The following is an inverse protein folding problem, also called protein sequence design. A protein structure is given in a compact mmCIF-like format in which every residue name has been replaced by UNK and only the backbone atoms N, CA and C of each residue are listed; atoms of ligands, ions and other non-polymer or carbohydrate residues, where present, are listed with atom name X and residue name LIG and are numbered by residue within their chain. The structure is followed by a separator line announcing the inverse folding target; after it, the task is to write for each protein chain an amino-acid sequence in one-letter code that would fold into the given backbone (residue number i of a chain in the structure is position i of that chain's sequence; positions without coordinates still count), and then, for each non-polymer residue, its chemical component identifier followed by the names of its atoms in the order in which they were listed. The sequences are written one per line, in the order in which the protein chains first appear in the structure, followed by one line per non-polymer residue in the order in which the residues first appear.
data_IF_117148484502
#
_entry.id   IF_117148484502
#
_cell.length_a   1.000
_cell.length_b   1.000
_cell.length_c   1.000
_cell.angle_alpha   90.00
_cell.angle_beta   90.00
_cell.angle_gamma   90.00
#
_symmetry.space_group_name_H-M   'P 1'
#
loop_
_entity.id
_entity.type
_entity.pdbx_description
1 polymer ?
#
# COMPACT_ATOMS: atom_id res chain seq x y z
N UNK A 1 20.18 17.88 -8.19
CA UNK A 1 20.19 16.70 -6.86
C UNK A 1 21.54 16.30 -6.54
N UNK A 2 22.41 17.10 -5.65
CA UNK A 2 23.86 17.25 -5.54
C UNK A 2 24.35 16.46 -4.55
N UNK A 3 23.20 15.83 -3.41
CA UNK A 3 23.53 15.12 -2.40
C UNK A 3 22.82 13.81 -2.65
N UNK A 4 23.66 12.61 -2.45
CA UNK A 4 22.68 11.12 -2.24
C UNK A 4 21.47 11.30 -0.97
N UNK A 5 21.02 12.19 -0.06
CA UNK A 5 20.50 12.93 0.67
C UNK A 5 19.27 13.19 0.22
N UNK A 6 19.03 13.86 -0.82
CA UNK A 6 18.26 14.51 -1.65
C UNK A 6 17.12 13.63 -2.04
N UNK A 7 17.74 12.20 -2.48
CA UNK A 7 16.36 11.11 -2.74
C UNK A 7 15.50 10.58 -1.93
N UNK A 8 15.95 11.38 -0.50
CA UNK A 8 15.20 10.67 0.43
C UNK A 8 14.49 12.42 1.20
N UNK A 9 14.38 12.82 0.44
CA UNK A 9 13.14 13.95 0.56
C UNK A 9 13.84 14.84 1.60
N UNK A 10 15.03 14.98 2.05
CA UNK A 10 15.96 15.89 3.10
C UNK A 10 15.43 14.67 4.44
N UNK A 11 14.53 13.72 4.30
CA UNK A 11 14.68 13.11 5.73
C UNK A 11 16.33 12.61 6.43
N UNK A 12 16.57 12.41 7.88
CA UNK A 12 18.05 12.41 8.84
C UNK A 12 18.22 10.89 8.41
N UNK A 13 19.61 10.71 8.01
CA UNK A 13 20.08 9.10 7.91
C UNK A 13 19.96 8.66 8.43
N UNK A 14 19.68 8.67 10.06
CA UNK A 14 18.79 7.69 11.28
C UNK A 14 17.65 7.02 11.15
N UNK A 15 16.84 7.44 10.20
CA UNK A 15 15.80 7.34 9.89
C UNK A 15 15.80 6.11 8.44
N UNK A 16 16.82 5.86 7.72
CA UNK A 16 16.75 4.97 6.54
C UNK A 16 16.44 3.89 6.95
N UNK A 17 17.54 3.39 8.53
CA UNK A 17 17.26 1.68 8.37
C UNK A 17 15.68 1.59 9.23
N UNK A 18 15.05 2.39 9.45
CA UNK A 18 13.44 1.66 9.99
C UNK A 18 12.69 1.60 8.51
N UNK A 19 13.20 2.84 8.23
CA UNK A 19 12.25 2.86 6.42
C UNK A 19 12.65 1.78 5.36
N UNK A 20 13.86 1.55 5.39
CA UNK A 20 14.56 0.27 4.73
C UNK A 20 14.07 -1.42 5.38
N UNK A 21 13.73 -1.16 6.98
CA UNK A 21 13.34 -2.34 7.16
C UNK A 21 11.51 -2.71 7.25
N UNK A 22 11.02 -1.54 7.37
CA UNK A 22 9.46 -1.40 6.88
C UNK A 22 9.30 -1.87 5.60
N UNK A 23 9.96 -1.39 4.34
CA UNK A 23 10.23 -1.89 2.96
C UNK A 23 9.81 -3.21 2.74
N UNK A 24 11.67 -4.25 3.68
CA UNK A 24 11.43 -5.22 3.52
C UNK A 24 10.51 -5.78 3.81
N UNK A 25 9.76 -5.52 5.23
CA UNK A 25 8.48 -6.28 5.69
C UNK A 25 7.16 -6.36 4.59
N UNK A 26 7.01 -5.06 4.30
CA UNK A 26 6.09 -4.80 3.14
C UNK A 26 6.15 -6.04 1.58
N UNK A 27 7.56 -5.78 1.25
CA UNK A 27 7.77 -6.71 0.37
C UNK A 27 7.41 -8.22 0.31
N UNK A 28 7.75 -8.19 1.43
CA UNK A 28 7.12 -9.80 2.18
C UNK A 28 5.77 -9.88 2.25
N UNK A 29 5.32 -9.30 2.79
CA UNK A 29 3.68 -8.74 2.55
C UNK A 29 3.16 -9.69 1.27
N UNK A 30 3.41 -8.50 0.38
CA UNK A 30 2.90 -8.45 -0.83
C UNK A 30 2.81 -9.57 -1.75
N UNK A 31 4.53 -10.00 -1.47
CA UNK A 31 5.00 -11.35 -1.88
C UNK A 31 3.46 -12.47 -1.73
N UNK A 32 3.63 -12.55 -0.02
CA UNK A 32 2.54 -13.37 0.57
C UNK A 32 1.21 -12.92 -0.25
N UNK A 33 0.80 -12.04 -0.29
CA UNK A 33 -0.38 -11.68 -1.29
C UNK A 33 -0.27 -12.40 -2.44
N UNK A 34 0.16 -12.03 -3.39
CA UNK A 34 0.74 -12.31 -4.49
C UNK A 34 0.43 -13.75 -5.04
N UNK A 35 1.30 -14.56 -4.24
CA UNK A 35 1.57 -15.72 -3.96
C UNK A 35 -0.26 -16.75 -4.20
N UNK A 36 -0.97 -16.17 -3.06
CA UNK A 36 -2.05 -16.23 -2.37
C UNK A 36 -3.36 -15.75 -4.23
N UNK A 37 -3.57 -14.84 -4.04
CA UNK A 37 -4.00 -14.47 -5.23
C UNK A 37 -3.96 -14.60 -6.88
N UNK A 38 -2.93 -15.11 -6.96
CA UNK A 38 -2.28 -15.37 -8.56
C UNK A 38 -2.31 -17.54 -8.36
N UNK A 39 -1.81 -17.40 -7.93
CA UNK A 39 -0.92 -19.28 -7.49
C UNK A 39 -1.93 -19.91 -6.84
N UNK A 40 -2.32 -19.42 -5.62
CA UNK A 40 -2.69 -20.65 -4.88
C UNK A 40 -4.20 -20.67 -4.97
N UNK A 41 -5.12 -19.56 -5.28
CA UNK A 41 -6.09 -19.20 -5.14
C UNK A 41 -6.91 -19.74 -6.77
N UNK A 42 -7.97 -20.42 -6.81
CA UNK A 42 -8.78 -20.53 -8.27
C UNK A 42 -8.78 -19.30 -8.66
N UNK A 43 -8.88 -19.34 -9.98
CA UNK A 43 -9.64 -18.11 -10.40
C UNK A 43 -11.23 -17.67 -10.14
N UNK A 44 -11.95 -18.65 -9.98
CA UNK A 44 -13.26 -18.88 -9.75
C UNK A 44 -13.42 -18.25 -8.42
N UNK A 45 -12.37 -18.65 -7.13
CA UNK A 45 -12.74 -18.22 -6.18
C UNK A 45 -11.96 -16.76 -6.07
N UNK A 46 -11.38 -16.52 -6.63
CA UNK A 46 -10.93 -14.68 -6.82
C UNK A 46 -11.72 -13.96 -7.25
N UNK A 47 -12.76 -14.48 -8.15
CA UNK A 47 -13.81 -13.64 -8.40
C UNK A 47 -14.97 -13.84 -7.79
N UNK A 48 -15.12 -14.80 -6.90
CA UNK A 48 -16.39 -14.82 -6.39
C UNK A 48 -15.98 -13.24 -4.48
N UNK A 49 -14.65 -13.51 -4.49
CA UNK A 49 -14.44 -12.49 -3.13
C UNK A 49 -15.21 -11.23 -3.42
N UNK A 50 -15.57 -10.89 -2.18
CA UNK A 50 -16.45 -9.43 -1.91
C UNK A 50 -15.82 -8.73 -1.36
N UNK A 51 -15.94 -7.40 -0.58
CA UNK A 51 -15.56 -6.93 0.41
C UNK A 51 -16.25 -7.14 1.83
N UNK A 52 -16.43 -7.00 2.71
CA UNK A 52 -17.30 -7.10 3.41
C UNK A 52 -18.88 -6.41 3.63
N UNK A 53 -19.37 -5.37 2.55
CA UNK A 53 -19.89 -4.24 2.70
C UNK A 53 -20.42 -4.80 1.02
N UNK A 54 -19.99 -5.38 0.22
CA UNK A 54 -20.34 -6.44 -0.88
C UNK A 54 -21.61 -7.24 -0.71
N UNK A 55 -22.44 -7.33 -2.22
CA UNK A 55 -23.36 -8.58 -2.12
C UNK A 55 -23.01 -9.17 -3.45
N UNK A 56 -22.93 -10.74 -3.41
CA UNK A 56 -22.90 -11.21 -5.01
C UNK A 56 -21.90 -12.13 -4.69
N UNK A 57 -21.50 -12.68 -6.05
CA UNK A 57 -20.06 -13.96 -6.58
C UNK A 57 -19.17 -13.62 -7.32
N UNK A 58 -19.42 -12.27 -8.06
CA UNK A 58 -18.85 -11.59 -9.07
C UNK A 58 -18.11 -9.95 -8.96
N UNK A 59 -17.13 -9.92 -9.76
CA UNK A 59 -16.46 -8.75 -10.12
C UNK A 59 -14.90 -8.60 -8.76
N UNK A 60 -14.97 -9.84 -8.51
CA UNK A 60 -13.66 -10.08 -7.45
C UNK A 60 -12.36 -9.30 -7.81
N UNK A 61 -12.11 -9.85 -9.66
CA UNK A 61 -10.76 -9.45 -10.23
C UNK A 61 -10.68 -8.06 -10.22
N UNK A 62 -11.96 -7.49 -10.41
CA UNK A 62 -12.08 -5.94 -10.82
C UNK A 62 -11.76 -5.24 -9.29
N UNK A 63 -12.18 -5.85 -8.39
CA UNK A 63 -11.96 -5.23 -6.60
C UNK A 63 -10.42 -5.21 -6.86
N UNK A 64 -10.02 -6.39 -6.87
CA UNK A 64 -8.37 -6.93 -6.76
C UNK A 64 -7.45 -5.69 -7.27
N UNK A 65 -7.70 -5.57 -8.41
CA UNK A 65 -7.12 -4.62 -9.52
C UNK A 65 -6.96 -3.28 -8.93
N UNK A 66 -8.64 -2.61 -8.94
CA UNK A 66 -9.18 -1.40 -7.90
C UNK A 66 -8.05 -1.04 -7.01
N UNK A 67 -8.18 -1.54 -5.94
CA UNK A 67 -7.34 -1.69 -4.66
C UNK A 67 -5.27 -1.91 -5.04
N UNK A 68 -5.22 -2.70 -5.86
CA UNK A 68 -3.73 -3.02 -6.32
C UNK A 68 -2.91 -1.79 -6.67
N UNK A 69 -4.01 -1.33 -8.45
CA UNK A 69 -3.72 -0.01 -8.94
C UNK A 69 -3.59 1.33 -7.85
N UNK A 70 -4.24 1.49 -7.11
CA UNK A 70 -4.61 2.49 -6.11
C UNK A 70 -3.18 2.67 -4.50
N UNK A 71 -2.90 1.28 -4.40
CA UNK A 71 -1.27 1.05 -4.01
C UNK A 71 0.12 1.01 -4.80
N UNK A 72 -0.12 0.69 -6.32
CA UNK A 72 0.95 0.75 -6.60
C UNK A 72 1.39 1.97 -7.46
N UNK A 73 0.06 2.70 -8.39
CA UNK A 73 0.37 3.84 -9.01
C UNK A 73 1.02 5.27 -8.10
N UNK A 74 0.16 5.31 -6.95
CA UNK A 74 -0.01 6.21 -6.22
C UNK A 74 1.90 6.11 -5.37
N UNK A 75 2.12 5.23 -5.19
CA UNK A 75 3.24 4.85 -4.32
C UNK A 75 4.35 5.17 -5.39
N UNK A 76 4.53 4.73 -7.00
CA UNK A 76 5.55 5.49 -7.84
C UNK A 76 5.72 7.14 -7.38
N UNK A 77 4.65 8.04 -7.38
CA UNK A 77 4.86 9.15 -7.65
C UNK A 77 5.15 9.53 -6.12
N UNK A 78 5.18 9.06 -4.91
CA UNK A 78 5.53 9.69 -3.73
C UNK A 78 6.61 10.51 -3.57
N UNK A 79 7.91 10.00 -3.52
CA UNK A 79 9.12 10.70 -4.11
C UNK A 79 9.08 11.71 -4.91
N UNK A 80 8.76 11.61 -5.98
CA UNK A 80 9.08 12.60 -6.97
C UNK A 80 7.72 13.87 -6.38
N UNK A 81 6.92 13.58 -5.94
CA UNK A 81 5.86 15.16 -5.58
C UNK A 81 6.74 15.21 -4.34
N UNK A 82 7.11 14.86 -3.44
CA UNK A 82 8.10 15.24 -2.26
C UNK A 82 9.23 16.31 -3.14
N UNK A 83 10.08 15.48 -3.96
CA UNK A 83 11.29 16.53 -4.52
C UNK A 83 9.98 17.47 -5.24
N UNK A 84 9.40 17.38 -5.77
CA UNK A 84 8.89 18.83 -6.60
C UNK A 84 8.29 19.76 -4.99
N UNK A 85 7.88 19.27 -4.06
CA UNK A 85 7.95 19.83 -3.06
C UNK A 85 9.00 20.55 -2.79
N UNK A 86 9.99 20.37 -2.40
CA UNK A 86 11.30 20.69 -1.64
C UNK A 86 11.80 21.88 -2.76
N UNK A 87 11.56 21.63 -3.86
CA UNK A 87 11.80 22.39 -5.30
C UNK A 87 11.11 23.68 -5.37
N UNK A 88 9.44 23.41 -4.97
CA UNK A 88 8.81 24.55 -5.45
C UNK A 88 8.12 25.06 -3.31
N UNK A 89 8.32 26.31 -3.32
CA UNK A 89 8.00 27.11 -2.69
C UNK A 89 6.25 27.19 -2.22
N UNK A 90 5.65 26.48 -3.14
CA UNK A 90 4.10 26.39 -3.34
C UNK A 90 3.68 25.65 -2.07
N UNK A 91 2.37 26.14 -0.80
CA UNK A 91 1.81 26.02 0.09
C UNK A 91 0.85 24.49 -0.60
N UNK A 92 0.91 24.92 -1.89
CA UNK A 92 -0.30 23.32 -2.56
C UNK A 92 0.30 22.00 -2.61
N UNK A 93 1.84 22.03 -2.95
CA UNK A 93 2.39 20.78 -3.25
C UNK A 93 2.34 19.95 -2.09
N UNK A 94 2.43 20.55 -0.86
CA UNK A 94 2.56 19.68 0.38
C UNK A 94 1.24 18.45 0.29
N UNK A 95 0.06 19.10 -0.18
CA UNK A 95 -1.55 18.60 -0.19
C UNK A 95 -1.40 17.29 -1.41
N UNK A 96 -0.67 17.47 -2.31
CA UNK A 96 -0.33 16.47 -3.55
C UNK A 96 -0.11 15.74 -2.74
N UNK A 97 1.26 15.81 -1.76
CA UNK A 97 2.10 14.10 -1.39
C UNK A 97 1.12 13.73 0.03
N UNK A 98 0.62 14.42 0.94
CA UNK A 98 0.07 13.89 1.77
C UNK A 98 -1.69 13.23 1.01
N UNK A 99 -2.16 13.66 -0.11
CA UNK A 99 -3.46 13.08 -0.63
C UNK A 99 -2.64 12.03 -1.53
N UNK A 100 -1.65 11.70 -1.98
CA UNK A 100 -1.13 10.48 -2.70
C UNK A 100 -0.99 9.53 -1.90
N UNK A 101 0.01 10.00 -0.57
CA UNK A 101 -0.23 8.83 0.78
C UNK A 101 -1.67 8.28 1.08
N UNK A 102 -2.46 8.99 1.09
CA UNK A 102 -3.82 8.51 2.30
C UNK A 102 -4.47 8.08 0.46
N UNK A 103 -4.13 8.16 -0.75
CA UNK A 103 -4.80 6.98 -2.00
C UNK A 103 -4.00 5.87 -1.44
N UNK A 104 -2.77 5.41 -1.06
CA UNK A 104 -2.19 4.36 -1.03
C UNK A 104 -2.20 3.90 0.20
N UNK A 105 -3.01 4.26 1.05
CA UNK A 105 -3.58 3.84 2.22
C UNK A 105 -4.58 3.43 2.11
N UNK A 106 -5.68 3.93 1.18
CA UNK A 106 -7.02 3.44 1.30
C UNK A 106 -6.53 2.36 0.13
N UNK A 107 -6.12 2.16 -0.79
CA UNK A 107 -5.61 0.80 -1.85
C UNK A 107 -5.15 -0.37 -0.62
N UNK A 108 -4.46 -0.06 0.04
CA UNK A 108 -4.04 -1.20 1.06
C UNK A 108 -5.47 -1.69 1.97
N UNK A 109 -6.03 -0.90 2.19
CA UNK A 109 -7.14 -0.94 3.76
C UNK A 109 -8.30 -2.21 2.39
N UNK A 110 -8.17 -1.41 1.01
CA UNK A 110 -9.15 -2.46 -0.02
C UNK A 110 -8.64 -3.71 -0.38
N UNK A 111 -7.42 -3.66 -0.27
CA UNK A 111 -6.66 -5.15 -0.60
C UNK A 111 -6.39 -5.97 1.05
N UNK A 112 -6.53 -5.57 1.94
CA UNK A 112 -6.80 -5.97 3.23
C UNK A 112 -8.30 -6.38 3.64
N UNK A 113 -9.32 -5.60 2.82
CA UNK A 113 -10.54 -5.95 3.17
C UNK A 113 -11.19 -6.87 1.47
N UNK A 114 -10.29 -7.08 0.79
CA UNK A 114 -10.15 -7.78 -0.16
C UNK A 114 -10.25 -9.44 0.68
N UNK A 115 -8.59 -9.54 1.44
CA UNK A 115 -8.04 -11.07 1.82
C UNK A 115 -8.77 -11.08 3.26
N UNK A 116 -9.44 -10.27 3.58
CA UNK A 116 -10.09 -10.41 4.92
C UNK A 116 -11.93 -11.11 4.53
N UNK A 117 -12.25 -10.89 3.18
CA UNK A 117 -13.61 -11.40 2.95
C UNK A 117 -13.29 -12.84 2.59
N UNK A 118 -12.37 -13.00 1.62
CA UNK A 118 -12.36 -14.03 1.08
C UNK A 118 -11.97 -15.12 2.63
N UNK A 119 -11.25 -14.76 3.55
CA UNK A 119 -11.18 -15.47 4.96
C UNK A 119 -12.47 -15.84 5.52
N UNK A 120 -13.27 -14.82 5.83
CA UNK A 120 -14.61 -14.88 6.13
C UNK A 120 -15.74 -15.65 5.32
N UNK A 121 -15.63 -15.70 4.20
CA UNK A 121 -16.24 -16.94 2.92
C UNK A 121 -15.76 -18.21 3.10
N UNK A 122 -14.45 -18.44 3.74
CA UNK A 122 -14.30 -19.84 4.11
C UNK A 122 -13.61 -20.04 2.58
N UNK A 123 -13.34 -19.56 1.63
CA UNK A 123 -13.02 -19.54 0.17
C UNK A 123 -12.38 -20.55 -0.23
N UNK A 124 -11.43 -20.35 0.64
CA UNK A 124 -10.25 -21.82 0.50
C UNK A 124 -9.59 -22.12 1.90
N UNK A 125 -8.55 -22.69 2.16
CA UNK A 125 -7.84 -23.01 3.23
C UNK A 125 -6.56 -21.71 3.14
N UNK A 126 -5.79 -21.55 4.49
CA UNK A 126 -5.04 -20.58 4.68
C UNK A 126 -5.31 -19.42 3.92
N UNK A 127 -6.00 -18.87 4.00
CA UNK A 127 -6.74 -17.32 3.21
C UNK A 127 -6.60 -16.40 4.32
N UNK A 128 -5.91 -16.72 5.86
CA UNK A 128 -5.52 -15.70 6.84
C UNK A 128 -3.95 -15.09 6.06
N UNK A 129 -3.12 -16.19 5.54
CA UNK A 129 -1.62 -15.43 4.89
C UNK A 129 -1.76 -14.18 4.27
N UNK A 130 -3.07 -13.97 3.20
CA UNK A 130 -3.53 -12.84 2.28
C UNK A 130 -3.67 -11.51 3.40
N UNK A 131 -4.33 -11.66 4.49
CA UNK A 131 -4.71 -10.79 5.47
C UNK A 131 -3.64 -10.67 6.06
N UNK A 132 -2.68 -11.05 6.49
CA UNK A 132 -1.24 -10.97 7.09
C UNK A 132 -0.29 -10.15 6.32
N UNK A 133 -0.49 -10.92 5.08
CA UNK A 133 0.29 -9.89 3.96
C UNK A 133 -0.15 -8.52 3.83
N UNK A 134 -1.36 -7.88 3.88
CA UNK A 134 -2.13 -6.85 3.80
C UNK A 134 -1.49 -6.03 5.17
N UNK A 135 -1.38 -6.77 6.48
CA UNK A 135 -0.76 -5.67 7.51
C UNK A 135 0.28 -5.68 7.68
N UNK A 136 1.60 -6.60 6.52
CA UNK A 136 2.61 -6.17 6.79
C UNK A 136 2.66 -5.20 5.70
N UNK A 137 2.09 -5.21 4.76
CA UNK A 137 2.36 -4.00 3.77
C UNK A 137 1.93 -2.51 4.45
N UNK A 138 0.83 -2.78 5.14
CA UNK A 138 0.24 -1.13 5.69
C UNK A 138 0.93 -0.59 6.61
N UNK A 139 2.30 -1.93 7.22
CA UNK A 139 3.27 -0.91 8.22
C UNK A 139 4.55 -0.22 7.38
N UNK A 140 4.63 -0.11 6.41
CA UNK A 140 5.03 0.49 5.28
C UNK A 140 4.23 1.64 4.95
N UNK A 141 3.06 1.25 4.20
CA UNK A 141 2.31 1.84 3.10
C UNK A 141 1.11 3.34 4.82
N UNK A 142 0.93 2.32 5.75
CA UNK A 142 0.09 3.63 6.30
C UNK A 142 0.98 3.68 7.46
N UNK A 143 1.52 2.86 8.40
CA UNK A 143 2.58 3.46 9.32
C UNK A 143 3.66 4.64 8.93
N UNK A 144 4.37 4.16 8.22
CA UNK A 144 5.76 4.49 7.54
C UNK A 144 5.09 5.73 6.54
N UNK A 145 4.77 5.65 5.63
CA UNK A 145 4.11 6.37 4.58
C UNK A 145 3.34 7.16 5.07
N UNK A 146 1.96 6.43 4.98
CA UNK A 146 1.00 7.53 5.78
C UNK A 146 1.05 8.38 6.95
N UNK A 147 1.25 7.93 7.82
CA UNK A 147 1.20 8.34 9.17
C UNK A 147 3.12 8.99 9.51
N UNK A 148 4.22 8.29 9.66
CA UNK A 148 5.18 8.86 9.95
C UNK A 148 5.67 9.97 9.45
N UNK A 149 5.64 9.47 8.16
CA UNK A 149 6.24 10.73 7.25
C UNK A 149 5.26 11.93 7.12
N UNK A 150 3.95 12.26 6.78
CA UNK A 150 2.86 12.74 6.95
C UNK A 150 3.45 14.24 8.62
N UNK A 151 3.69 13.51 9.59
CA UNK A 151 3.93 13.98 11.08
C UNK A 151 5.58 14.61 10.87
N UNK A 152 6.52 13.91 10.58
CA UNK A 152 7.99 14.53 10.57
C UNK A 152 8.33 15.47 9.31
N UNK A 153 8.40 15.02 8.27
CA UNK A 153 8.41 15.99 7.07
C UNK A 153 8.18 17.35 6.97
N UNK A 154 9.55 18.04 6.95
CA UNK A 154 9.13 19.24 7.16
C UNK A 154 9.01 20.29 5.85
N UNK A 155 7.73 20.15 6.04
CA UNK A 155 6.42 20.91 5.30
C UNK A 155 6.62 22.26 4.91
#
# INVERSE_FOLDING_TARGET
MDSPNDLWGGIPESWRTLNVTCMFISATGFLIMWWFFLYRWDEAVVESVQWPWGEGTTGGHSRLMIAFLLVTIPSMFWLELTALHMRTDGSWTQWLVIGNLWVVCLGNILLGLFAWGAHQQGATSDTIWPVIGAVMLGIQVIINDGILWNLKYPW
#
